data_IF_268735073462
#
_entry.id   IF_268735073462
#
_cell.length_a   1.000
_cell.length_b   1.000
_cell.length_c   1.000
_cell.angle_alpha   90.00
_cell.angle_beta   90.00
_cell.angle_gamma   90.00
#
_symmetry.space_group_name_H-M   'P 1'
#
loop_
_entity.id
_entity.type
_entity.pdbx_description
1 polymer ?
#
# COMPACT_ATOMS: atom_id res chain seq x y z
N UNK A 1 3.57 19.18 -7.24
CA UNK A 1 2.76 19.42 -6.54
C UNK A 1 2.77 18.25 -5.80
N UNK A 2 2.55 18.20 -4.42
CA UNK A 2 2.77 17.30 -3.23
C UNK A 2 1.14 16.59 -3.38
N UNK A 3 1.39 15.95 -3.87
CA UNK A 3 0.36 15.20 -4.68
C UNK A 3 -0.56 14.05 -3.04
N UNK A 4 0.33 14.42 -1.88
CA UNK A 4 -0.36 13.90 -0.54
C UNK A 4 -0.47 14.99 0.81
N UNK A 5 -0.62 15.92 0.03
CA UNK A 5 -0.89 17.31 0.75
C UNK A 5 -2.55 17.43 1.53
N UNK A 6 -2.39 17.12 2.56
CA UNK A 6 -4.23 17.31 3.57
C UNK A 6 -4.51 16.17 3.69
N UNK A 7 -4.14 14.96 3.18
CA UNK A 7 -4.50 13.59 3.72
C UNK A 7 -4.36 13.34 5.14
N UNK A 8 -5.41 12.71 5.82
CA UNK A 8 -5.59 12.14 6.97
C UNK A 8 -4.15 11.42 7.29
N UNK A 9 -4.09 10.19 6.00
CA UNK A 9 -2.87 9.56 6.42
C UNK A 9 -1.59 9.87 5.75
N UNK A 10 -0.01 9.41 6.41
CA UNK A 10 1.27 9.94 6.12
C UNK A 10 1.18 9.39 4.74
N UNK A 11 2.10 9.57 3.51
CA UNK A 11 1.97 9.25 2.76
C UNK A 11 3.10 8.07 2.70
N UNK A 12 3.34 8.06 3.12
CA UNK A 12 4.27 6.32 3.44
C UNK A 12 3.40 5.17 3.70
N UNK A 13 2.27 5.32 4.84
CA UNK A 13 1.44 4.50 4.75
C UNK A 13 0.31 4.42 3.16
N UNK A 14 0.37 5.24 2.84
CA UNK A 14 -0.53 5.31 1.22
C UNK A 14 0.01 4.88 0.30
N UNK A 15 1.49 4.63 0.39
CA UNK A 15 2.31 3.71 -0.65
C UNK A 15 2.79 2.86 -0.21
N UNK A 16 2.88 2.42 1.01
CA UNK A 16 2.61 1.02 1.41
C UNK A 16 1.45 -0.06 1.45
N UNK A 17 0.46 0.74 1.56
CA UNK A 17 -0.66 -0.02 1.10
C UNK A 17 -0.85 -0.22 -0.25
N UNK A 18 -0.65 0.86 -1.41
CA UNK A 18 -1.22 0.34 -2.46
C UNK A 18 0.13 -0.36 -3.25
N UNK A 19 0.93 -0.75 -2.58
CA UNK A 19 2.14 -1.07 -3.28
C UNK A 19 1.95 -2.55 -2.46
N UNK A 20 1.22 -3.03 -1.56
CA UNK A 20 1.22 -4.13 -1.64
C UNK A 20 -0.03 -4.78 -2.31
N UNK A 21 -1.29 -4.18 -2.58
CA UNK A 21 -2.53 -4.20 -3.24
C UNK A 21 -1.21 -4.75 -4.98
N UNK A 22 -0.51 -4.04 -5.14
CA UNK A 22 -0.34 -3.85 -6.76
C UNK A 22 0.72 -4.96 -7.02
N UNK A 23 1.38 -5.42 -5.65
CA UNK A 23 2.89 -6.31 -5.73
C UNK A 23 2.65 -7.96 -5.71
N UNK A 24 1.15 -7.88 -4.66
CA UNK A 24 0.94 -8.90 -4.24
C UNK A 24 0.10 -9.71 -4.47
N UNK A 25 -0.76 -9.12 -4.95
CA UNK A 25 -2.35 -9.57 -5.47
C UNK A 25 -3.31 -9.39 -4.59
N UNK A 26 -3.19 -8.82 -3.41
CA UNK A 26 -3.77 -8.98 -2.46
C UNK A 26 -5.43 -8.04 -2.94
N UNK A 27 -6.37 -8.31 -1.58
CA UNK A 27 -7.71 -7.95 -1.75
C UNK A 27 -7.10 -6.16 -0.86
N UNK A 28 -8.57 -6.01 -1.38
CA UNK A 28 -8.62 -4.57 -0.25
C UNK A 28 -8.48 -4.81 1.39
N UNK A 29 -9.35 -5.99 1.68
CA UNK A 29 -9.50 -6.60 3.01
C UNK A 29 -8.33 -7.22 3.58
N UNK A 30 -7.31 -7.61 2.69
CA UNK A 30 -6.02 -8.55 3.38
C UNK A 30 -4.87 -7.09 3.78
N UNK A 31 -5.27 -6.30 2.27
CA UNK A 31 -4.14 -5.33 3.07
C UNK A 31 -4.75 -4.53 4.42
N UNK A 32 -6.51 -4.45 4.36
CA UNK A 32 -6.89 -3.71 5.49
C UNK A 32 -6.39 -4.88 7.21
N UNK A 33 -6.07 -5.40 6.90
CA UNK A 33 -5.83 -6.64 7.72
C UNK A 33 -4.18 -6.59 8.06
N UNK A 34 -3.46 -6.40 6.82
CA UNK A 34 -2.03 -6.20 7.25
C UNK A 34 -1.72 -4.93 7.99
N UNK A 35 -2.95 -3.69 7.65
CA UNK A 35 -2.16 -2.98 8.45
C UNK A 35 -2.90 -2.33 9.48
N UNK A 36 -3.74 -2.69 9.73
CA UNK A 36 -4.55 -3.09 10.98
C UNK A 36 -3.69 -3.95 11.96
N UNK A 37 -3.26 -5.03 11.70
CA UNK A 37 -1.77 -5.88 12.54
C UNK A 37 -0.39 -4.58 12.97
N UNK A 38 -0.78 -3.47 12.16
CA UNK A 38 0.51 -3.16 12.51
C UNK A 38 0.11 -1.53 13.34
N UNK A 39 -1.09 -1.33 13.97
CA UNK A 39 -1.69 -0.49 14.65
C UNK A 39 -2.46 0.30 13.92
N UNK A 40 -2.15 0.73 12.61
CA UNK A 40 -2.76 1.82 11.60
C UNK A 40 -4.36 1.28 11.04
N UNK A 41 -5.38 1.31 11.76
CA UNK A 41 -6.51 1.68 11.66
C UNK A 41 -6.91 2.24 10.20
N UNK A 42 -7.40 2.07 8.42
CA UNK A 42 -7.49 2.49 7.98
C UNK A 42 -9.04 1.58 7.41
N UNK A 43 -10.02 1.76 6.37
CA UNK A 43 -11.02 0.87 6.11
C UNK A 43 -10.31 0.31 4.58
N UNK A 44 -11.00 -0.43 4.25
CA UNK A 44 -10.28 -1.62 2.44
C UNK A 44 -10.89 -0.18 1.74
N UNK A 45 -12.21 0.45 2.23
CA UNK A 45 -12.87 1.31 0.81
C UNK A 45 -11.94 2.61 0.84
N UNK A 46 -11.07 3.30 1.90
CA UNK A 46 -10.01 4.04 1.42
C UNK A 46 -9.19 3.90 1.05
N UNK A 47 -8.30 2.37 1.58
CA UNK A 47 -7.44 1.96 0.59
C UNK A 47 -7.78 1.75 -1.04
N UNK A 48 -8.96 1.22 -1.05
CA UNK A 48 -9.34 1.28 -2.60
C UNK A 48 -9.46 2.76 -3.29
N UNK A 49 -9.55 3.41 -2.70
CA UNK A 49 -9.90 4.90 -3.28
C UNK A 49 -8.09 5.46 -3.63
N UNK A 50 -7.33 4.74 -2.74
CA UNK A 50 -6.03 5.72 -2.58
C UNK A 50 -5.17 4.44 -3.60
N UNK A 51 -5.58 3.40 -4.69
CA UNK A 51 -5.77 2.20 -5.27
C UNK A 51 -5.95 2.88 -6.31
N UNK A 52 -7.14 3.78 -6.66
CA UNK A 52 -7.67 4.36 -8.13
C UNK A 52 -7.04 5.83 -7.81
N UNK A 53 -6.51 6.35 -6.85
CA UNK A 53 -5.79 7.66 -6.96
C UNK A 53 -4.49 7.76 -7.34
N UNK A 54 -3.61 6.69 -6.62
CA UNK A 54 -1.83 6.95 -6.85
C UNK A 54 -1.74 5.51 -7.65
N UNK A 55 -2.32 4.78 -8.16
CA UNK A 55 -2.14 2.91 -8.60
C UNK A 55 -1.19 3.20 -9.91
N UNK A 56 -1.68 4.04 -10.80
CA UNK A 56 -1.09 4.33 -12.25
C UNK A 56 0.20 4.84 -11.60
N UNK A 57 0.50 5.58 -10.47
CA UNK A 57 1.69 6.77 -10.43
C UNK A 57 2.86 5.94 -9.58
N UNK A 58 2.26 5.16 -8.51
CA UNK A 58 3.14 4.04 -8.11
C UNK A 58 3.54 2.75 -9.13
N UNK A 59 2.69 2.70 -9.52
CA UNK A 59 2.81 1.17 -10.54
C UNK A 59 4.10 1.82 -11.45
N UNK A 60 4.09 2.57 -12.21
CA UNK A 60 5.03 3.26 -12.43
C UNK A 60 6.72 3.63 -11.75
N UNK A 61 6.54 3.49 -10.98
CA UNK A 61 7.88 4.18 -9.66
C UNK A 61 7.75 2.69 -9.18
N UNK A 62 7.17 1.21 -9.21
CA UNK A 62 6.93 0.39 -8.96
C UNK A 62 7.78 -0.63 -10.23
N UNK A 63 7.79 -0.18 -11.13
CA UNK A 63 8.53 -0.70 -12.64
C UNK A 63 9.62 0.09 -12.71
N UNK A 64 9.75 1.22 -12.70
CA UNK A 64 11.41 2.05 -12.74
C UNK A 64 12.66 2.35 -12.27
N UNK A 65 11.93 1.55 -10.73
CA UNK A 65 12.86 1.28 -9.45
C UNK A 65 13.08 0.07 -9.32
N UNK A 66 14.21 -0.37 -9.28
CA UNK A 66 14.47 -1.93 -8.57
C UNK A 66 14.72 -2.25 -7.33
N UNK A 67 13.37 -1.10 -6.40
CA UNK A 67 13.43 -1.31 -4.95
C UNK A 67 12.89 -2.60 -4.49
N UNK A 68 12.95 -3.60 -5.24
CA UNK A 68 12.63 -5.31 -5.17
C UNK A 68 13.21 -5.43 -4.14
N UNK A 69 14.02 -5.16 -3.70
CA UNK A 69 15.32 -6.12 -2.40
C UNK A 69 15.20 -5.28 -1.26
N UNK A 70 14.38 -4.62 -0.94
CA UNK A 70 14.49 -3.74 0.13
C UNK A 70 13.22 -4.30 1.23
N UNK A 71 12.36 -4.83 0.65
CA UNK A 71 11.07 -5.49 1.27
C UNK A 71 10.88 -6.93 1.05
N UNK A 72 12.42 -8.02 1.72
CA UNK A 72 11.92 -9.19 1.72
C UNK A 72 11.02 -9.52 2.92
N UNK A 73 9.82 -10.51 2.20
CA UNK A 73 8.90 -10.45 2.85
C UNK A 73 8.70 -10.37 4.37
N UNK A 74 8.19 -9.50 4.71
CA UNK A 74 7.43 -9.63 6.18
C UNK A 74 6.39 -10.92 6.37
N UNK A 75 6.46 -12.61 6.44
CA UNK A 75 5.61 -13.30 7.16
C UNK A 75 4.59 -13.41 6.08
N UNK A 76 4.23 -13.88 5.42
CA UNK A 76 3.00 -15.12 4.92
C UNK A 76 3.46 -16.42 5.32
N UNK A 77 3.21 -16.78 6.17
CA UNK A 77 3.47 -18.01 6.91
C UNK A 77 1.91 -17.72 7.88
N UNK A 78 1.05 -18.14 7.55
CA UNK A 78 -0.34 -18.84 8.74
C UNK A 78 0.39 -20.21 8.62
N UNK A 79 0.25 -20.51 9.86
CA UNK A 79 0.40 -22.03 10.38
C UNK A 79 -0.88 -22.42 11.01
#
# INVERSE_FOLDING_TARGET
MNHFKGKQFQQDVIIVAVGYYLRYNLSYREVQEILYDRGINVSHTTIYRWVQEYGKLLYQILISNHWVLRLKKPVLVKD
#
